data_IF_969369080899
#
_entry.id   IF_969369080899
#
_cell.length_a   1.000
_cell.length_b   1.000
_cell.length_c   1.000
_cell.angle_alpha   90.00
_cell.angle_beta   90.00
_cell.angle_gamma   90.00
#
_symmetry.space_group_name_H-M   'P 1'
#
loop_
_entity.id
_entity.type
_entity.pdbx_description
1 polymer ?
#
# COMPACT_ATOMS: atom_id res chain seq x y z
N UNK A 1 20.45 38.07 38.56
CA UNK A 1 20.56 37.50 37.80
C UNK A 1 19.76 36.67 37.63
N UNK A 2 18.90 36.61 36.37
CA UNK A 2 17.24 35.66 36.42
C UNK A 2 17.71 35.32 35.30
N UNK A 3 18.16 33.97 35.41
CA UNK A 3 18.12 32.67 33.95
C UNK A 3 16.53 32.36 33.62
N UNK A 4 16.07 32.90 32.30
CA UNK A 4 15.16 32.13 31.40
C UNK A 4 16.01 31.22 30.54
N UNK A 5 15.15 29.93 30.47
CA UNK A 5 15.98 28.94 29.49
C UNK A 5 15.16 29.13 28.35
N UNK A 6 15.20 29.92 27.27
CA UNK A 6 14.94 30.36 26.15
C UNK A 6 15.20 29.49 25.11
N UNK A 7 14.52 27.96 24.68
CA UNK A 7 15.43 27.03 24.38
C UNK A 7 14.13 25.43 24.13
N UNK A 8 13.30 25.07 23.42
CA UNK A 8 12.81 24.26 23.68
C UNK A 8 13.62 23.03 24.85
N UNK A 9 12.61 22.08 25.40
CA UNK A 9 13.15 20.85 26.04
C UNK A 9 13.44 19.32 25.35
N UNK A 10 13.09 19.53 24.10
CA UNK A 10 13.33 18.21 23.15
C UNK A 10 14.71 18.79 22.16
N UNK A 11 15.74 18.32 22.41
CA UNK A 11 16.79 17.78 21.33
C UNK A 11 16.24 16.40 20.88
N UNK A 12 15.89 16.49 19.39
CA UNK A 12 15.76 15.13 18.98
C UNK A 12 17.43 14.97 18.19
N UNK A 13 17.67 14.00 19.02
CA UNK A 13 19.03 12.75 18.31
C UNK A 13 18.99 12.12 17.90
N UNK A 14 19.47 12.40 16.58
CA UNK A 14 19.22 11.38 15.63
C UNK A 14 20.50 10.37 15.38
N UNK A 15 20.02 9.13 16.01
CA UNK A 15 21.76 8.38 16.24
C UNK A 15 21.82 7.79 14.94
N UNK A 16 22.82 8.32 14.30
CA UNK A 16 23.04 7.59 12.82
C UNK A 16 23.53 5.87 13.06
N UNK A 17 22.87 5.44 12.58
CA UNK A 17 23.01 3.64 12.58
C UNK A 17 24.22 3.33 11.72
N UNK A 18 24.88 2.54 12.12
CA UNK A 18 26.35 2.38 10.88
C UNK A 18 25.71 1.51 9.59
N UNK A 19 25.60 2.05 8.47
CA UNK A 19 24.64 1.71 7.05
C UNK A 19 25.33 0.47 7.22
N UNK A 20 24.24 -0.37 7.16
CA UNK A 20 23.87 -1.84 6.52
C UNK A 20 24.48 -2.06 5.44
N UNK A 21 25.43 -2.63 4.99
CA UNK A 21 26.08 -2.91 3.45
C UNK A 21 24.63 -3.02 2.85
N UNK A 22 23.96 -3.04 1.78
CA UNK A 22 23.30 -3.57 0.78
C UNK A 22 23.19 -4.69 0.44
N UNK A 23 22.27 -6.17 0.64
CA UNK A 23 22.79 -7.77 0.54
C UNK A 23 22.84 -7.58 -1.13
N UNK A 24 23.59 -8.15 -1.45
CA UNK A 24 23.52 -7.98 -3.10
C UNK A 24 22.57 -9.40 -3.65
N UNK A 25 22.32 -9.93 -2.83
CA UNK A 25 20.85 -11.09 -2.72
C UNK A 25 19.98 -10.32 -3.29
N UNK A 26 19.39 -9.29 -2.13
CA UNK A 26 18.01 -7.84 -2.18
C UNK A 26 18.52 -7.44 -3.94
N UNK A 27 19.48 -6.95 -4.25
CA UNK A 27 19.45 -6.22 -5.27
C UNK A 27 19.46 -7.14 -6.55
N UNK A 28 19.88 -7.96 -6.30
CA UNK A 28 19.56 -8.97 -7.54
C UNK A 28 18.23 -9.49 -7.82
N UNK A 29 17.40 -9.86 -6.61
CA UNK A 29 15.83 -10.02 -6.23
C UNK A 29 14.88 -8.54 -6.81
N UNK A 30 15.50 -7.62 -6.23
CA UNK A 30 14.75 -6.33 -7.06
C UNK A 30 14.71 -6.05 -8.53
N UNK A 31 16.20 -5.86 -8.77
CA UNK A 31 16.47 -5.96 -10.05
C UNK A 31 15.25 -6.67 -11.54
N UNK A 32 15.92 -8.36 -10.97
CA UNK A 32 15.12 -9.02 -11.61
C UNK A 32 13.16 -9.22 -11.35
N UNK A 33 12.86 -8.78 -9.89
CA UNK A 33 11.08 -7.97 -9.85
C UNK A 33 10.85 -6.97 -11.01
N UNK A 34 12.35 -5.57 -10.72
CA UNK A 34 11.95 -4.92 -11.58
C UNK A 34 11.57 -4.86 -13.39
N UNK A 35 12.35 -6.17 -13.75
CA UNK A 35 12.77 -6.49 -15.01
C UNK A 35 11.93 -7.10 -15.37
N UNK A 36 11.13 -8.17 -15.08
CA UNK A 36 9.83 -8.64 -15.47
C UNK A 36 8.39 -8.03 -15.16
N UNK A 37 8.46 -7.33 -13.70
CA UNK A 37 7.38 -6.45 -13.68
C UNK A 37 7.69 -5.18 -14.34
N UNK A 38 8.30 -4.85 -15.26
CA UNK A 38 7.98 -3.73 -16.61
C UNK A 38 7.54 -3.95 -17.76
N UNK A 39 8.56 -5.26 -17.72
CA UNK A 39 7.60 -6.19 -19.17
C UNK A 39 6.02 -6.60 -19.19
N UNK A 40 5.63 -7.23 -17.77
CA UNK A 40 4.56 -7.25 -17.64
C UNK A 40 3.56 -6.38 -17.82
N UNK A 41 3.67 -5.31 -17.01
CA UNK A 41 3.21 -3.81 -17.14
C UNK A 41 3.08 -3.49 -18.70
N UNK A 42 4.07 -3.51 -19.44
CA UNK A 42 4.13 -2.69 -20.75
C UNK A 42 3.71 -3.57 -21.72
N UNK A 43 3.20 -5.21 -21.67
CA UNK A 43 2.67 -6.04 -22.19
C UNK A 43 1.39 -5.92 -21.81
N UNK A 44 0.98 -5.46 -20.69
CA UNK A 44 0.08 -5.24 -20.09
C UNK A 44 -1.64 -4.16 -20.33
N UNK A 45 -0.36 -2.72 -21.10
CA UNK A 45 -1.13 -1.79 -21.38
C UNK A 45 -0.95 -1.81 -22.83
N UNK A 46 -0.14 -2.48 -23.55
CA UNK A 46 -0.45 -2.89 -24.89
C UNK A 46 -0.87 -3.72 -25.24
N UNK A 47 -1.73 -4.68 -24.75
CA UNK A 47 -2.63 -6.20 -24.84
C UNK A 47 -4.20 -5.75 -24.71
N UNK A 48 -4.30 -4.27 -24.24
CA UNK A 48 -5.96 -4.11 -24.22
C UNK A 48 -6.46 -4.63 -22.58
N UNK A 49 -5.89 -4.43 -21.67
CA UNK A 49 -6.61 -5.25 -20.45
C UNK A 49 -7.08 -6.64 -20.62
N UNK A 50 -6.91 -7.55 -21.64
CA UNK A 50 -6.85 -8.76 -21.35
C UNK A 50 -5.59 -9.29 -20.85
N UNK A 51 -5.75 -9.94 -19.09
CA UNK A 51 -4.89 -10.73 -18.78
C UNK A 51 -4.42 -12.11 -19.05
N UNK A 52 -5.69 -12.68 -20.11
CA UNK A 52 -5.82 -13.98 -20.43
C UNK A 52 -4.35 -13.81 -21.93
N UNK A 53 -4.60 -12.69 -22.68
CA UNK A 53 -3.63 -12.60 -23.76
C UNK A 53 -2.41 -12.47 -23.22
N UNK A 54 -2.33 -11.54 -22.65
CA UNK A 54 -0.94 -11.71 -22.03
C UNK A 54 0.01 -12.67 -21.79
N UNK A 55 -0.38 -13.86 -21.01
CA UNK A 55 -0.02 -14.58 -20.28
C UNK A 55 0.09 -15.55 -21.49
N UNK A 56 -0.82 -15.74 -22.59
CA UNK A 56 -0.74 -16.51 -23.96
C UNK A 56 0.34 -15.86 -24.63
N UNK A 57 0.57 -14.40 -24.85
CA UNK A 57 1.27 -14.47 -25.39
C UNK A 57 3.02 -13.89 -25.17
N UNK A 58 2.89 -14.29 -23.69
CA UNK A 58 4.51 -13.80 -23.16
C UNK A 58 4.81 -15.43 -22.97
N UNK A 59 4.08 -17.01 -23.27
CA UNK A 59 4.85 -17.93 -23.14
C UNK A 59 4.84 -18.90 -24.49
N UNK A 60 3.98 -17.63 -25.36
CA UNK A 60 4.26 -17.77 -26.89
C UNK A 60 5.50 -17.29 -27.34
N UNK A 61 6.00 -16.01 -26.47
CA UNK A 61 7.63 -15.49 -27.13
C UNK A 61 8.99 -16.27 -26.22
N UNK A 62 8.05 -17.03 -24.79
CA UNK A 62 9.20 -17.40 -24.29
C UNK A 62 9.48 -18.71 -24.88
N UNK A 63 8.54 -19.76 -25.37
CA UNK A 63 8.63 -20.93 -25.68
C UNK A 63 8.50 -21.62 -27.81
N UNK A 64 8.18 -20.52 -28.19
CA UNK A 64 7.64 -20.08 -29.75
C UNK A 64 6.65 -21.08 -30.15
N UNK A 65 5.70 -21.34 -28.77
CA UNK A 65 4.27 -22.19 -29.15
C UNK A 65 3.19 -21.30 -28.56
N UNK A 66 2.15 -21.37 -29.46
CA UNK A 66 0.62 -21.11 -28.68
C UNK A 66 -0.05 -21.87 -28.19
N UNK A 67 -0.24 -21.57 -27.09
CA UNK A 67 -1.04 -22.41 -25.97
C UNK A 67 -2.48 -21.53 -25.56
N UNK A 68 -3.33 -22.02 -25.37
CA UNK A 68 -4.42 -21.29 -25.44
C UNK A 68 -4.68 -21.16 -23.98
N UNK A 69 -4.36 -22.20 -23.44
CA UNK A 69 -4.48 -22.51 -21.63
C UNK A 69 -2.62 -22.72 -20.78
N UNK A 70 -2.04 -21.85 -21.11
CA UNK A 70 -0.49 -21.82 -20.51
C UNK A 70 -0.96 -21.96 -18.97
N UNK A 71 -1.12 -23.46 -18.95
CA UNK A 71 -1.24 -24.02 -16.77
C UNK A 71 0.15 -23.73 -16.32
N UNK A 72 0.93 -23.92 -16.92
CA UNK A 72 2.49 -23.71 -16.47
C UNK A 72 2.64 -22.27 -15.46
N UNK A 73 2.17 -21.37 -16.74
CA UNK A 73 2.57 -19.94 -16.36
C UNK A 73 1.52 -19.70 -15.33
N UNK A 74 0.15 -20.14 -15.69
CA UNK A 74 -0.70 -19.59 -14.52
C UNK A 74 -0.63 -20.06 -13.23
N UNK A 75 -0.02 -21.13 -13.39
CA UNK A 75 0.11 -21.40 -11.87
C UNK A 75 1.88 -20.95 -10.86
N UNK A 76 2.46 -20.53 -11.86
CA UNK A 76 3.55 -20.06 -11.17
C UNK A 76 3.15 -18.66 -10.78
N UNK A 77 2.66 -17.82 -11.78
CA UNK A 77 1.76 -16.49 -11.53
C UNK A 77 0.53 -16.41 -10.33
N UNK A 78 0.02 -17.70 -10.05
CA UNK A 78 -0.42 -17.40 -8.56
C UNK A 78 0.34 -17.78 -7.89
N UNK A 79 1.56 -18.44 -7.69
CA UNK A 79 1.96 -19.04 -6.66
C UNK A 79 3.04 -16.96 -6.41
N UNK A 80 3.36 -16.91 -7.07
CA UNK A 80 4.07 -15.46 -7.47
C UNK A 80 3.20 -14.46 -6.65
N UNK A 81 1.90 -14.16 -6.79
CA UNK A 81 1.45 -13.13 -6.64
C UNK A 81 0.92 -13.25 -4.80
N UNK A 82 0.75 -14.97 -4.57
CA UNK A 82 0.55 -15.52 -3.48
C UNK A 82 1.59 -15.17 -2.31
N UNK A 83 3.05 -15.35 -3.01
CA UNK A 83 3.75 -15.14 -2.15
C UNK A 83 4.30 -13.62 -2.13
N UNK A 84 4.16 -13.13 -3.09
CA UNK A 84 4.54 -11.53 -2.94
C UNK A 84 3.54 -11.43 -1.85
N UNK A 85 1.94 -11.28 -1.84
CA UNK A 85 1.41 -10.93 -0.94
C UNK A 85 2.03 -11.29 0.81
N UNK A 86 2.16 -12.26 0.24
CA UNK A 86 2.70 -13.01 1.98
C UNK A 86 4.45 -12.46 2.31
N UNK A 87 4.93 -12.24 1.70
CA UNK A 87 5.97 -11.32 1.81
C UNK A 87 5.71 -9.98 1.97
N UNK A 88 5.07 -9.16 1.02
CA UNK A 88 4.08 -7.88 1.66
C UNK A 88 3.66 -7.50 2.98
N UNK A 89 2.93 -8.26 3.40
CA UNK A 89 2.60 -8.49 4.32
C UNK A 89 3.85 -9.14 5.66
N UNK A 90 4.15 -10.04 5.74
CA UNK A 90 5.50 -10.36 6.44
C UNK A 90 6.50 -9.22 6.62
N UNK A 91 6.71 -8.73 5.00
CA UNK A 91 8.44 -7.41 5.31
C UNK A 91 7.49 -6.03 5.77
N UNK A 92 6.50 -5.65 5.60
CA UNK A 92 5.50 -4.75 6.38
C UNK A 92 5.61 -5.10 7.67
N UNK A 93 5.45 -6.19 7.83
CA UNK A 93 5.16 -6.48 9.29
C UNK A 93 6.44 -6.33 10.60
N UNK A 94 7.63 -6.91 9.81
CA UNK A 94 8.66 -7.54 10.81
C UNK A 94 9.59 -6.77 11.05
N UNK A 95 9.63 -5.27 10.75
CA UNK A 95 10.78 -4.73 11.47
C UNK A 95 9.95 -3.58 12.05
N UNK A 96 9.26 -3.47 13.11
CA UNK A 96 9.11 -2.90 14.45
C UNK A 96 10.41 -1.89 14.44
N UNK A 97 10.32 -0.90 14.28
CA UNK A 97 10.95 0.30 14.93
C UNK A 97 9.84 2.16 14.92
N UNK A 98 8.62 1.58 14.14
CA UNK A 98 7.20 2.51 14.51
C UNK A 98 6.06 1.92 14.16
N UNK A 99 4.96 2.06 15.33
CA UNK A 99 3.53 1.67 14.46
C UNK A 99 3.33 2.79 13.22
N UNK A 100 3.65 2.04 12.55
CA UNK A 100 2.80 3.02 11.71
C UNK A 100 1.62 2.91 10.64
N UNK A 101 0.29 3.18 10.47
CA UNK A 101 -0.37 1.93 9.52
C UNK A 101 -0.12 1.98 8.15
N UNK A 102 -0.75 1.30 7.92
CA UNK A 102 -0.88 0.55 6.32
C UNK A 102 -1.58 2.37 5.62
N UNK A 103 -0.66 2.15 4.64
CA UNK A 103 -1.62 3.23 3.52
C UNK A 103 -3.33 3.24 3.60
N UNK A 104 -3.60 1.39 3.76
CA UNK A 104 -4.86 1.22 3.12
C UNK A 104 -5.54 1.62 4.42
N UNK A 105 -5.14 1.14 5.83
CA UNK A 105 -5.26 1.45 7.15
C UNK A 105 -5.70 2.91 7.32
N UNK A 106 -4.64 3.82 6.73
CA UNK A 106 -5.36 5.67 6.77
C UNK A 106 -6.12 5.81 5.89
N UNK A 107 -6.41 5.45 5.34
CA UNK A 107 -7.43 5.40 4.29
C UNK A 107 -8.48 5.17 4.61
N UNK A 108 -8.77 3.90 5.44
CA UNK A 108 -9.91 3.04 5.67
C UNK A 108 -10.26 4.33 6.95
N UNK A 109 -9.53 4.58 7.75
CA UNK A 109 -9.56 5.48 9.13
C UNK A 109 -10.04 6.34 8.70
N UNK A 110 -9.54 7.35 7.70
CA UNK A 110 -10.05 8.78 7.14
C UNK A 110 -11.10 8.79 7.22
N UNK A 111 -11.94 7.30 6.07
CA UNK A 111 -12.88 7.37 5.68
C UNK A 111 -14.06 7.24 6.53
N UNK A 112 -13.74 6.28 7.61
CA UNK A 112 -14.49 6.29 8.66
C UNK A 112 -14.61 7.40 9.94
N UNK A 113 -13.68 8.17 9.89
CA UNK A 113 -13.76 9.84 10.68
C UNK A 113 -14.42 10.61 10.12
N UNK A 114 -14.39 10.56 8.47
CA UNK A 114 -15.37 11.33 7.86
C UNK A 114 -16.97 11.17 7.89
N UNK A 115 -17.40 9.49 8.07
CA UNK A 115 -18.72 9.27 8.31
C UNK A 115 -19.04 9.60 9.48
N UNK A 116 -18.04 9.56 10.31
CA UNK A 116 -18.75 9.58 11.90
C UNK A 116 -18.85 11.39 12.53
N UNK A 117 -18.04 11.85 11.82
CA UNK A 117 -18.09 13.35 11.44
C UNK A 117 -19.53 14.27 10.80
N UNK A 118 -19.74 12.99 9.97
CA UNK A 118 -21.00 13.38 9.27
C UNK A 118 -22.27 13.35 9.90
N UNK A 119 -22.32 11.92 10.39
CA UNK A 119 -23.67 11.65 10.90
C UNK A 119 -23.68 12.52 12.17
N UNK A 120 -22.27 13.15 13.48
CA UNK A 120 -22.36 13.65 14.26
C UNK A 120 -22.99 15.17 13.97
N UNK A 121 -22.50 15.50 12.70
CA UNK A 121 -23.16 16.92 12.47
C UNK A 121 -24.64 17.16 11.96
N UNK A 122 -25.21 15.81 11.21
CA UNK A 122 -26.56 15.33 10.94
C UNK A 122 -27.08 15.65 12.92
N UNK A 123 -27.28 14.74 13.55
CA UNK A 123 -27.59 15.10 14.80
C UNK A 123 -27.88 16.22 15.24
N UNK A 124 -26.96 16.79 15.14
CA UNK A 124 -26.82 18.17 15.64
C UNK A 124 -27.66 18.96 14.98
N UNK A 125 -27.82 18.72 13.65
CA UNK A 125 -28.97 20.02 13.21
C UNK A 125 -30.19 19.25 13.48
N UNK A 126 -30.40 17.82 13.36
CA UNK A 126 -31.51 17.62 13.67
C UNK A 126 -31.74 18.10 15.42
N UNK A 127 -31.45 18.08 16.15
CA UNK A 127 -31.24 18.68 17.63
C UNK A 127 -31.51 19.72 17.78
N UNK A 128 -30.81 20.81 16.90
CA UNK A 128 -31.02 22.39 17.24
C UNK A 128 -32.54 22.94 15.79
N UNK A 129 -32.78 21.85 15.47
CA UNK A 129 -34.24 22.09 14.30
C UNK A 129 -35.25 22.05 15.37
N UNK A 130 -35.06 20.41 16.32
CA UNK A 130 -36.55 20.19 17.03
C UNK A 130 -36.59 20.95 18.29
N UNK A 131 -35.12 21.87 18.71
CA UNK A 131 -35.22 22.75 20.11
C UNK A 131 -35.57 23.80 19.05
N UNK A 132 -35.82 24.37 18.04
CA UNK A 132 -36.17 25.59 17.91
C UNK A 132 -37.76 25.31 17.36
N UNK A 133 -38.57 24.16 17.30
CA UNK A 133 -39.91 24.05 17.15
C UNK A 133 -40.53 23.82 18.62
N UNK A 134 -39.89 23.62 19.48
CA UNK A 134 -40.48 23.72 20.87
C UNK A 134 -40.37 24.84 21.76
N UNK A 135 -39.99 25.74 21.22
CA UNK A 135 -40.00 27.23 21.86
C UNK A 135 -40.79 28.33 21.04
N UNK A 136 -41.65 27.48 20.24
CA UNK A 136 -42.82 28.45 19.22
C UNK A 136 -44.31 27.99 19.89
N UNK A 137 -44.49 27.18 20.81
CA UNK A 137 -45.82 27.03 20.96
C UNK A 137 -46.31 27.45 23.11
#
# INVERSE_FOLDING_TARGET
>A
VRIESMGNKHSLVEVVKKEKKPSLILFILVWLLLFFGSALTIMNFHADVNMQEVQIRTVEMVTGRRDEHPYLFQTAYSFGIGFGMVVFFNHLFKKKWNEEPTPLEVEMFLYQENIDQYVVAEEYKRMKTASRQGDSS
#
